data_IF_211318190790
#
_entry.id   IF_211318190790
#
_cell.length_a   1.000
_cell.length_b   1.000
_cell.length_c   1.000
_cell.angle_alpha   90.00
_cell.angle_beta   90.00
_cell.angle_gamma   90.00
#
_symmetry.space_group_name_H-M   'P 1'
#
loop_
_entity.id
_entity.type
_entity.pdbx_description
1 polymer ?
#
# COMPACT_ATOMS: atom_id res chain seq x y z
N UNK A 1 37.94 33.73 -6.08
CA UNK A 1 36.40 33.72 -5.18
C UNK A 1 34.95 33.18 -6.04
N UNK A 2 34.46 34.55 -6.32
CA UNK A 2 33.38 34.06 -7.32
C UNK A 2 32.97 32.62 -7.74
N UNK A 3 34.05 32.03 -8.63
CA UNK A 3 33.62 30.53 -9.36
C UNK A 3 33.57 29.53 -8.03
N UNK A 4 34.31 29.62 -7.04
CA UNK A 4 34.37 28.49 -6.01
C UNK A 4 33.03 28.49 -5.39
N UNK A 5 32.32 29.77 -4.95
CA UNK A 5 30.83 29.99 -4.57
C UNK A 5 30.01 29.94 -5.48
N UNK A 6 29.60 29.62 -6.74
CA UNK A 6 28.63 29.18 -7.96
C UNK A 6 29.07 27.63 -7.68
N UNK A 7 30.07 26.66 -7.40
CA UNK A 7 30.14 25.55 -7.70
C UNK A 7 29.74 24.90 -6.55
N UNK A 8 29.89 26.16 -5.07
CA UNK A 8 29.12 25.45 -3.56
C UNK A 8 27.83 25.43 -3.55
N UNK A 9 27.51 26.25 -4.02
CA UNK A 9 25.68 26.76 -4.28
C UNK A 9 25.01 25.86 -5.10
N UNK A 10 25.74 25.19 -6.13
CA UNK A 10 25.27 23.92 -7.16
C UNK A 10 25.51 22.48 -6.59
N UNK A 11 26.19 22.30 -5.89
CA UNK A 11 26.37 21.21 -4.55
C UNK A 11 25.45 20.50 -3.55
N UNK A 12 25.09 22.65 -3.21
CA UNK A 12 24.12 22.23 -1.89
C UNK A 12 22.69 22.27 -2.74
N UNK A 13 22.39 22.65 -3.86
CA UNK A 13 20.67 22.41 -4.51
C UNK A 13 20.68 21.17 -5.01
N UNK A 14 21.78 20.19 -5.58
CA UNK A 14 21.63 18.41 -5.40
C UNK A 14 21.28 17.78 -4.70
N UNK A 15 21.78 18.47 -3.19
CA UNK A 15 21.81 17.84 -1.88
C UNK A 15 19.68 17.85 -1.54
N UNK A 16 18.95 19.14 -2.12
CA UNK A 16 17.44 19.26 -1.71
C UNK A 16 16.54 18.01 -2.59
N UNK A 17 17.31 17.03 -3.00
CA UNK A 17 16.38 15.73 -3.91
C UNK A 17 16.18 14.81 -3.29
N UNK A 18 15.98 14.50 -1.74
CA UNK A 18 16.00 13.28 -1.01
C UNK A 18 14.50 13.01 -0.76
N UNK A 19 13.92 12.00 -1.53
CA UNK A 19 12.63 11.56 -0.87
C UNK A 19 11.34 12.44 -1.17
N UNK A 20 10.71 12.46 -2.47
CA UNK A 20 9.32 12.33 -2.17
C UNK A 20 9.17 11.24 -2.00
N UNK A 21 8.32 11.20 -0.35
CA UNK A 21 7.71 10.22 0.83
C UNK A 21 6.38 9.95 -0.24
N UNK A 22 6.26 8.86 -1.50
CA UNK A 22 5.12 8.92 -1.76
C UNK A 22 3.87 8.00 -0.85
N UNK A 23 3.77 9.50 -0.14
CA UNK A 23 2.64 8.71 0.77
C UNK A 23 1.51 8.03 -0.33
N UNK A 24 1.11 7.00 -0.52
CA UNK A 24 0.45 5.91 -0.79
C UNK A 24 -0.64 6.22 0.23
N UNK A 25 -1.52 7.12 0.10
CA UNK A 25 -2.66 7.36 0.96
C UNK A 25 -3.46 6.00 -0.17
N UNK A 26 -3.37 4.78 0.01
CA UNK A 26 -4.42 3.84 0.22
C UNK A 26 -6.22 4.80 0.26
N UNK A 27 -6.19 5.56 -0.93
CA UNK A 27 -7.86 6.00 -1.39
C UNK A 27 -8.08 5.40 -2.26
N UNK A 28 -8.52 3.66 -1.90
CA UNK A 28 -8.99 2.98 -2.08
C UNK A 28 -10.67 3.69 -1.34
N UNK A 29 -11.67 3.50 -2.08
CA UNK A 29 -12.89 3.94 -1.33
C UNK A 29 -12.75 3.26 -0.06
N UNK A 30 -12.91 4.10 0.89
CA UNK A 30 -13.11 3.69 2.57
C UNK A 30 -14.68 3.29 2.42
N UNK A 31 -14.74 1.92 1.97
CA UNK A 31 -16.30 1.36 2.23
C UNK A 31 -16.03 0.86 3.62
N UNK A 32 -17.16 1.77 4.16
CA UNK A 32 -17.24 2.22 5.40
C UNK A 32 -17.29 0.68 5.88
N UNK A 33 -16.67 0.16 7.19
CA UNK A 33 -16.45 -0.83 7.94
C UNK A 33 -15.73 -2.33 7.18
N UNK A 34 -15.14 -1.73 6.39
CA UNK A 34 -14.07 -2.89 6.19
C UNK A 34 -12.70 -2.75 6.34
N UNK A 35 -11.76 -4.05 6.58
CA UNK A 35 -10.52 -3.86 7.27
C UNK A 35 -9.02 -4.91 6.00
N UNK A 36 -8.77 -4.20 5.31
CA UNK A 36 -7.62 -5.04 4.84
C UNK A 36 -5.83 -5.11 5.73
N UNK A 37 -5.36 -6.01 4.79
CA UNK A 37 -4.78 -6.37 5.59
C UNK A 37 -3.55 -7.21 4.50
N UNK A 38 -2.27 -7.79 5.05
CA UNK A 38 -1.00 -8.52 4.24
C UNK A 38 -0.84 -9.91 4.74
N UNK A 39 -1.42 -10.83 3.84
CA UNK A 39 -1.02 -12.23 4.26
C UNK A 39 0.03 -12.48 3.42
N UNK A 40 0.90 -14.02 3.92
CA UNK A 40 2.35 -13.96 3.62
C UNK A 40 3.30 -12.86 3.15
N UNK A 41 3.54 -11.68 4.11
CA UNK A 41 4.40 -10.87 3.78
C UNK A 41 5.90 -11.02 3.49
N UNK A 42 6.06 -10.71 2.10
CA UNK A 42 7.26 -11.05 1.74
C UNK A 42 7.86 -12.16 0.82
N UNK A 43 5.85 -13.06 0.68
CA UNK A 43 6.06 -14.14 -0.12
C UNK A 43 5.89 -14.04 -1.69
N UNK A 44 5.83 -14.27 -3.09
CA UNK A 44 5.62 -13.48 -4.39
C UNK A 44 3.66 -13.90 -3.88
N UNK A 45 3.16 -12.91 -4.36
CA UNK A 45 2.02 -13.08 -4.43
C UNK A 45 1.35 -13.92 -5.67
N UNK A 46 0.47 -15.07 -5.58
CA UNK A 46 -0.11 -16.07 -6.39
C UNK A 46 -1.51 -15.10 -6.46
N UNK A 47 -2.35 -14.93 -7.82
CA UNK A 47 -3.49 -14.11 -7.45
C UNK A 47 -4.44 -15.25 -7.29
N UNK A 48 -4.46 -16.35 -7.85
CA UNK A 48 -5.65 -17.16 -7.25
C UNK A 48 -5.34 -17.77 -5.48
N UNK A 49 -4.58 -18.14 -5.39
CA UNK A 49 -3.95 -18.73 -4.38
C UNK A 49 -4.43 -17.40 -3.10
N UNK A 50 -4.17 -15.97 -3.53
CA UNK A 50 -4.25 -15.01 -2.86
C UNK A 50 -5.77 -14.82 -2.83
N UNK A 51 -6.68 -14.63 -3.46
CA UNK A 51 -8.28 -14.84 -3.62
C UNK A 51 -8.54 -16.06 -2.48
N UNK A 52 -8.79 -17.29 -3.26
CA UNK A 52 -8.80 -18.30 -2.49
C UNK A 52 -8.65 -18.28 -1.09
N UNK A 53 -7.31 -18.08 -0.36
CA UNK A 53 -6.99 -18.05 0.70
C UNK A 53 -7.79 -16.87 1.82
N UNK A 54 -8.11 -15.70 1.26
CA UNK A 54 -8.58 -14.19 1.74
C UNK A 54 -10.34 -14.81 1.66
N UNK A 55 -10.55 -15.89 0.65
CA UNK A 55 -12.16 -15.53 0.67
C UNK A 55 -12.43 -16.80 2.04
N UNK A 56 -11.21 -18.09 2.12
CA UNK A 56 -11.65 -18.98 2.49
C UNK A 56 -11.15 -18.26 4.34
N UNK A 57 -10.38 -17.93 4.69
CA UNK A 57 -10.23 -17.52 5.83
C UNK A 57 -11.09 -16.41 6.86
N UNK A 58 -11.15 -15.70 5.42
CA UNK A 58 -11.95 -14.43 6.25
C UNK A 58 -13.23 -13.86 5.65
N UNK A 59 -13.93 -14.72 4.50
CA UNK A 59 -14.83 -13.95 3.74
C UNK A 59 -14.74 -13.01 3.08
N UNK A 60 -13.37 -12.65 2.62
CA UNK A 60 -12.64 -11.52 1.79
C UNK A 60 -12.81 -11.43 0.61
N UNK A 61 -11.96 -10.46 -0.39
CA UNK A 61 -11.47 -10.36 -1.33
C UNK A 61 -9.99 -10.40 -1.33
N UNK A 62 -9.40 -11.04 -2.30
CA UNK A 62 -7.24 -11.31 -2.20
C UNK A 62 -7.16 -10.55 -3.32
N UNK A 63 -6.44 -9.83 -3.49
CA UNK A 63 -5.36 -9.10 -4.39
C UNK A 63 -3.93 -8.61 -4.41
N UNK A 64 -3.41 -9.22 -5.52
CA UNK A 64 -1.92 -8.84 -5.59
C UNK A 64 -1.81 -7.81 -5.67
N UNK A 65 -1.10 -7.15 -4.87
CA UNK A 65 -1.27 -5.43 -4.64
C UNK A 65 0.21 -5.12 -6.34
N UNK A 66 0.54 -3.82 -6.21
CA UNK A 66 1.38 -3.61 -7.09
C UNK A 66 2.93 -3.98 -6.80
N UNK A 67 2.90 -4.35 -5.39
CA UNK A 67 4.14 -5.12 -4.86
C UNK A 67 4.06 -6.61 -4.88
N UNK A 68 4.41 -7.29 -5.84
CA UNK A 68 4.35 -8.65 -6.63
C UNK A 68 4.72 -9.84 -5.08
N UNK A 69 4.36 -9.13 -3.84
CA UNK A 69 5.53 -9.84 -2.50
C UNK A 69 4.58 -8.88 -1.62
N UNK A 70 3.45 -10.25 -0.93
CA UNK A 70 2.04 -10.14 0.37
C UNK A 70 0.95 -10.25 -0.98
N UNK A 71 0.04 -10.69 -0.08
CA UNK A 71 -1.80 -10.71 -0.77
C UNK A 71 -2.36 -9.42 0.28
N UNK A 72 -2.92 -8.50 -0.86
CA UNK A 72 -3.64 -7.55 -0.14
C UNK A 72 -5.25 -8.15 0.33
N UNK A 73 -5.46 -8.94 1.62
CA UNK A 73 -7.02 -8.77 1.61
C UNK A 73 -7.92 -8.20 2.31
N UNK A 74 -8.91 -8.09 1.81
CA UNK A 74 -9.59 -6.80 2.28
C UNK A 74 -11.35 -8.01 2.96
N UNK A 75 -11.55 -7.72 3.94
CA UNK A 75 -12.59 -8.26 4.48
C UNK A 75 -13.70 -6.83 5.17
N UNK A 76 -14.97 -7.13 4.69
CA UNK A 76 -16.04 -6.35 4.87
C UNK A 76 -17.32 -7.30 5.68
N UNK A 77 -17.06 -7.01 7.14
CA UNK A 77 -18.31 -7.51 8.10
C UNK A 77 -19.54 -6.81 7.24
N UNK A 78 -20.53 -8.07 7.58
CA UNK A 78 -21.76 -7.76 7.28
C UNK A 78 -22.22 -6.65 7.92
N UNK A 79 -22.59 -5.40 7.62
CA UNK A 79 -22.83 -3.97 8.45
C UNK A 79 -23.94 -4.97 9.39
N UNK A 80 -23.44 -4.55 10.96
CA UNK A 80 -24.85 -4.99 11.21
C UNK A 80 -26.08 -3.80 11.67
N UNK A 81 -26.75 -3.68 10.52
CA UNK A 81 -28.37 -2.92 10.56
C UNK A 81 -28.74 -3.92 10.92
N UNK A 82 -28.79 -4.18 12.09
CA UNK A 82 -29.95 -3.68 13.46
C UNK A 82 -31.25 -3.61 12.57
N UNK A 83 -32.03 -4.72 11.72
CA UNK A 83 -33.11 -4.20 11.25
C UNK A 83 -34.07 -5.07 12.28
N UNK A 84 -34.69 -4.05 12.92
CA UNK A 84 -35.30 -4.09 13.90
C UNK A 84 -35.75 -2.76 14.63
#
# INVERSE_FOLDING_TARGET
MRTVHLLLVAIALMSLTSGTMATVSAQGLLRPNCTSFILYPGKPCDPASCKSSCTKMHHGDGTCGRSSFGCDCEYCPPSSTNST
#
